data_IF_007184217636
#
_entry.id   IF_007184217636
#
_cell.length_a   1.000
_cell.length_b   1.000
_cell.length_c   1.000
_cell.angle_alpha   90.00
_cell.angle_beta   90.00
_cell.angle_gamma   90.00
#
_symmetry.space_group_name_H-M   'P 1'
#
loop_
_entity.id
_entity.type
_entity.pdbx_description
1 polymer ?
#
# COMPACT_ATOMS: atom_id res chain seq x y z
N UNK A 1 5.93 -36.17 5.79
CA UNK A 1 5.20 -35.16 5.66
C UNK A 1 5.63 -34.01 5.51
N UNK A 2 5.49 -32.92 4.78
CA UNK A 2 6.01 -32.08 3.99
C UNK A 2 6.72 -30.94 4.95
N UNK A 3 8.18 -31.45 4.90
CA UNK A 3 8.94 -30.02 5.78
C UNK A 3 9.30 -29.06 4.76
N UNK A 4 8.73 -28.82 3.24
CA UNK A 4 8.41 -27.63 2.80
C UNK A 4 6.85 -26.58 3.44
N UNK A 5 6.13 -27.82 3.54
CA UNK A 5 4.87 -26.86 4.37
C UNK A 5 5.02 -26.28 5.59
N UNK A 6 5.66 -27.30 6.65
CA UNK A 6 6.23 -26.54 7.59
C UNK A 6 6.95 -24.73 7.73
N UNK A 7 8.20 -25.35 7.02
CA UNK A 7 9.12 -23.99 6.31
C UNK A 7 8.17 -22.42 5.86
N UNK A 8 6.94 -22.93 5.44
CA UNK A 8 6.13 -22.09 4.42
C UNK A 8 4.96 -21.38 6.12
N UNK A 9 4.83 -22.17 6.67
CA UNK A 9 4.20 -22.29 8.14
C UNK A 9 4.55 -21.31 8.99
N UNK A 10 5.91 -21.63 9.08
CA UNK A 10 6.66 -20.84 10.35
C UNK A 10 7.20 -19.40 9.84
N UNK A 11 6.80 -19.46 8.39
CA UNK A 11 7.21 -18.23 7.87
C UNK A 11 6.10 -17.30 7.50
N UNK A 12 4.66 -17.49 7.44
CA UNK A 12 3.53 -16.72 7.87
C UNK A 12 3.06 -16.58 9.66
N UNK A 13 3.56 -17.71 10.45
CA UNK A 13 3.49 -18.03 11.59
C UNK A 13 4.89 -16.86 12.62
N UNK A 14 5.79 -16.45 11.91
CA UNK A 14 6.86 -15.64 12.75
C UNK A 14 7.74 -16.57 13.38
N UNK A 15 7.51 -18.02 13.65
CA UNK A 15 8.41 -18.61 14.02
C UNK A 15 9.76 -18.52 13.54
N UNK A 16 10.38 -18.04 12.25
CA UNK A 16 11.59 -17.88 11.93
C UNK A 16 12.18 -16.63 11.71
N UNK A 17 13.52 -16.39 12.06
CA UNK A 17 13.99 -15.18 12.38
C UNK A 17 14.01 -14.42 10.70
N UNK A 18 14.08 -12.91 11.13
CA UNK A 18 14.20 -12.49 10.35
C UNK A 18 15.56 -12.51 9.12
N UNK A 19 15.19 -12.58 7.46
CA UNK A 19 14.30 -11.85 7.24
C UNK A 19 13.51 -12.51 6.25
N UNK A 20 13.43 -13.90 6.47
CA UNK A 20 12.25 -14.93 6.05
C UNK A 20 10.74 -14.58 6.61
N UNK A 21 10.75 -14.06 8.07
CA UNK A 21 10.18 -13.96 8.59
C UNK A 21 8.71 -13.19 7.71
N UNK A 22 7.50 -13.28 7.21
CA UNK A 22 6.93 -12.23 6.47
C UNK A 22 5.14 -12.06 7.76
N UNK A 23 5.14 -12.69 8.80
CA UNK A 23 4.15 -11.80 9.36
C UNK A 23 3.71 -10.66 9.33
N UNK A 24 4.48 -9.78 9.48
CA UNK A 24 4.67 -7.98 9.77
C UNK A 24 3.97 -7.98 8.21
N UNK A 25 4.31 -8.47 7.54
CA UNK A 25 3.93 -8.09 5.77
C UNK A 25 2.67 -8.56 5.66
N UNK A 26 2.24 -9.70 5.99
CA UNK A 26 0.53 -10.64 5.69
C UNK A 26 -0.34 -9.50 6.65
N UNK A 27 -0.11 -9.31 7.94
CA UNK A 27 -0.77 -8.33 9.14
C UNK A 27 -1.05 -6.90 8.09
N UNK A 28 0.18 -6.21 7.75
CA UNK A 28 -0.13 -5.60 7.20
C UNK A 28 -0.92 -5.47 5.46
N UNK A 29 -1.10 -6.31 4.93
CA UNK A 29 -2.11 -7.02 4.40
C UNK A 29 -3.29 -7.47 4.33
N UNK A 30 -3.33 -7.74 5.60
CA UNK A 30 -5.00 -8.03 6.17
C UNK A 30 -5.53 -6.68 6.35
N UNK A 31 -4.53 -5.87 7.14
CA UNK A 31 -4.96 -4.29 7.94
C UNK A 31 -5.57 -3.51 6.36
N UNK A 32 -4.33 -3.49 5.83
CA UNK A 32 -5.38 -2.48 3.77
C UNK A 32 -6.46 -3.13 3.25
N UNK A 33 -6.86 -4.72 3.88
CA UNK A 33 -8.11 -4.73 3.54
C UNK A 33 -9.48 -3.95 3.57
N UNK A 34 -9.16 -3.13 4.64
CA UNK A 34 -10.22 -2.01 5.39
C UNK A 34 -10.11 -0.97 3.98
N UNK A 35 -9.43 -1.15 3.00
CA UNK A 35 -9.74 -0.21 1.85
C UNK A 35 -10.49 -0.68 1.24
N UNK A 36 -11.09 -1.95 0.95
CA UNK A 36 -12.17 -2.81 0.14
C UNK A 36 -13.39 -2.62 1.17
N UNK A 37 -14.50 -1.21 0.26
CA UNK A 37 -15.87 -1.45 1.05
C UNK A 37 -16.35 -2.54 1.66
N UNK A 38 -16.87 -3.57 0.84
CA UNK A 38 -17.21 -4.63 0.75
C UNK A 38 -16.83 -5.66 2.01
N UNK A 39 -15.23 -5.48 1.97
CA UNK A 39 -14.82 -6.26 3.09
C UNK A 39 -14.62 -5.49 4.55
N UNK A 40 -14.73 -4.06 4.49
CA UNK A 40 -14.57 -3.14 5.78
C UNK A 40 -16.48 -3.52 6.38
N UNK A 41 -17.58 -3.55 5.68
CA UNK A 41 -18.39 -3.96 6.07
C UNK A 41 -18.82 -5.63 6.71
N UNK A 42 -17.94 -6.02 6.29
CA UNK A 42 -18.32 -8.06 6.52
C UNK A 42 -17.54 -7.90 7.70
N UNK A 43 -16.78 -7.37 7.68
CA UNK A 43 -15.57 -7.21 9.20
C UNK A 43 -15.84 -6.72 9.92
N UNK A 44 -16.75 -5.94 9.91
CA UNK A 44 -17.46 -4.41 10.64
C UNK A 44 -16.01 -3.95 11.61
N UNK A 45 -15.23 -3.08 10.61
CA UNK A 45 -13.96 -2.51 10.70
C UNK A 45 -14.30 -1.74 12.08
N UNK A 46 -13.18 -1.51 12.97
CA UNK A 46 -13.62 -0.63 14.20
C UNK A 46 -12.73 0.49 14.63
N UNK A 47 -12.68 1.21 15.52
CA UNK A 47 -11.22 2.35 15.86
C UNK A 47 -9.81 1.30 16.10
N UNK A 48 -10.54 0.14 16.92
CA UNK A 48 -8.50 -0.23 17.25
C UNK A 48 -7.95 -0.98 15.65
N UNK A 49 -8.38 -1.53 14.60
CA UNK A 49 -8.82 -2.00 13.40
C UNK A 49 -7.69 -0.70 13.05
N UNK A 50 -7.99 0.45 12.78
CA UNK A 50 -7.71 1.88 12.32
C UNK A 50 -6.48 2.29 13.42
N UNK A 51 -6.29 2.06 14.44
CA UNK A 51 -5.22 2.12 15.29
C UNK A 51 -3.89 1.07 15.31
N UNK A 52 -3.80 0.07 14.39
CA UNK A 52 -3.65 -1.29 14.37
C UNK A 52 -2.44 -0.60 12.58
N UNK A 53 -3.34 -0.20 11.86
CA UNK A 53 -3.65 0.59 10.54
C UNK A 53 -2.42 1.70 10.43
N UNK A 54 -2.34 2.28 11.40
CA UNK A 54 -1.43 3.32 11.71
C UNK A 54 -0.19 3.11 12.59
N UNK A 55 0.04 1.60 12.91
CA UNK A 55 1.53 1.13 13.27
C UNK A 55 2.62 1.07 12.44
N UNK A 56 1.96 0.97 11.27
CA UNK A 56 2.28 0.62 9.89
C UNK A 56 3.03 2.04 8.96
N UNK A 57 4.16 1.64 8.05
CA UNK A 57 4.65 2.68 7.66
C UNK A 57 4.13 2.33 6.18
N UNK A 58 3.26 3.61 5.56
CA UNK A 58 3.83 4.73 5.63
C UNK A 58 2.58 5.69 6.31
N UNK A 59 1.53 4.63 6.82
CA UNK A 59 0.43 5.61 7.47
C UNK A 59 0.88 5.99 8.49
N UNK A 60 1.67 5.53 9.67
CA UNK A 60 2.45 6.01 10.68
C UNK A 60 3.35 7.11 10.92
N UNK A 61 3.40 7.71 9.49
CA UNK A 61 4.18 8.70 9.30
C UNK A 61 3.21 10.13 9.32
N UNK A 62 1.73 9.47 9.01
CA UNK A 62 0.43 10.40 8.92
C UNK A 62 0.10 10.99 9.96
N UNK A 63 1.10 11.10 11.45
CA UNK A 63 0.03 11.55 12.31
C UNK A 63 -1.44 12.32 12.69
N UNK A 64 -1.53 13.46 11.43
CA UNK A 64 -2.76 13.92 11.46
C UNK A 64 -4.17 13.31 10.95
N UNK A 65 -4.33 12.17 10.47
CA UNK A 65 -4.57 11.31 9.92
C UNK A 65 -5.57 10.56 10.73
N UNK A 66 -4.84 9.74 11.74
CA UNK A 66 -5.33 8.60 12.75
C UNK A 66 -7.20 9.12 13.46
N UNK A 67 -7.25 10.00 14.04
CA UNK A 67 -7.88 10.97 14.83
C UNK A 67 -9.15 10.82 13.93
N UNK A 68 -9.19 11.93 12.29
CA UNK A 68 -10.09 12.24 11.53
C UNK A 68 -10.71 10.53 10.79
N UNK A 69 -9.69 9.98 11.05
CA UNK A 69 -10.38 8.73 10.12
C UNK A 69 -11.17 7.83 11.35
N UNK A 70 -10.49 8.11 12.45
CA UNK A 70 -11.59 6.82 13.27
C UNK A 70 -13.21 7.84 13.30
N UNK A 71 -13.14 8.82 13.90
CA UNK A 71 -14.49 9.88 13.47
C UNK A 71 -15.12 9.62 11.95
N UNK A 72 -14.51 10.04 11.18
CA UNK A 72 -15.45 9.31 10.06
C UNK A 72 -15.41 8.19 9.58
N UNK A 73 -15.69 6.82 10.86
CA UNK A 73 -15.14 5.67 10.39
C UNK A 73 -16.67 4.93 10.18
N UNK A 74 -17.17 5.13 11.29
CA UNK A 74 -19.40 5.64 11.28
C UNK A 74 -19.71 5.43 10.00
N UNK A 75 -19.42 7.03 9.22
CA UNK A 75 -19.79 7.15 7.90
C UNK A 75 -19.11 6.69 6.95
N UNK A 76 -18.01 5.60 7.09
CA UNK A 76 -17.27 5.04 5.80
C UNK A 76 -18.04 3.71 5.83
N UNK A 77 -18.94 3.52 7.22
CA UNK A 77 -18.87 1.66 7.26
C UNK A 77 -20.57 1.65 6.44
N UNK A 78 -21.36 3.04 6.79
CA UNK A 78 -22.74 3.26 6.07
C UNK A 78 -22.82 3.21 4.55
N UNK A 79 -21.47 4.25 4.12
CA UNK A 79 -21.52 4.48 2.60
C UNK A 79 -20.93 3.13 1.99
N UNK A 80 -20.58 2.45 2.58
CA UNK A 80 -19.66 0.67 2.66
C UNK A 80 -21.06 -0.10 2.04
N UNK A 81 -22.43 0.21 2.93
CA UNK A 81 -22.83 -1.12 3.19
C UNK A 81 -23.41 -1.71 2.02
N UNK A 82 -23.83 -0.45 1.51
CA UNK A 82 -24.48 -1.57 -0.40
C UNK A 82 -23.74 -1.24 -1.53
N UNK A 83 -22.72 -1.27 -1.08
CA UNK A 83 -21.24 -1.48 -1.99
C UNK A 83 -21.25 -2.78 -1.81
N UNK A 84 -21.45 -3.34 -3.34
CA UNK A 84 -21.28 -4.65 -3.96
C UNK A 84 -20.02 -4.65 -4.93
N UNK A 85 -18.78 -5.37 -5.05
CA UNK A 85 -18.05 -5.38 -5.83
C UNK A 85 -17.52 -7.06 -5.80
N UNK A 86 -17.77 -7.36 -7.42
CA UNK A 86 -17.40 -8.34 -7.79
C UNK A 86 -16.00 -8.70 -7.61
N UNK A 87 -15.78 -9.97 -7.34
CA UNK A 87 -14.24 -10.50 -6.88
C UNK A 87 -13.99 -11.56 -8.25
N UNK A 88 -14.34 -11.81 -8.91
CA UNK A 88 -14.00 -12.56 -9.85
C UNK A 88 -13.07 -12.37 -11.15
N UNK A 89 -13.35 -10.71 -11.01
CA UNK A 89 -12.24 -9.95 -12.43
C UNK A 89 -11.73 -8.90 -11.31
N UNK A 90 -10.43 -8.90 -11.65
CA UNK A 90 -9.12 -8.21 -11.32
C UNK A 90 -9.82 -6.90 -11.31
N UNK A 91 -9.73 -6.81 -13.13
CA UNK A 91 -10.25 -5.25 -13.93
C UNK A 91 -11.54 -4.77 -12.62
N UNK A 92 -12.90 -5.65 -12.69
CA UNK A 92 -13.77 -5.05 -12.63
C UNK A 92 -13.48 -4.49 -11.20
N UNK A 93 -12.81 -5.71 -10.20
CA UNK A 93 -12.71 -4.77 -8.40
C UNK A 93 -12.13 -3.67 -8.51
N UNK A 94 -10.98 -3.47 -9.38
CA UNK A 94 -9.76 -2.59 -9.08
C UNK A 94 -10.50 -1.44 -9.52
N UNK A 95 -11.55 -1.63 -10.45
CA UNK A 95 -12.73 -0.18 -10.98
C UNK A 95 -13.49 -0.37 -9.85
N UNK A 96 -14.45 -0.72 -9.78
CA UNK A 96 -15.56 -0.31 -8.70
C UNK A 96 -14.34 -0.35 -7.36
N UNK A 97 -13.25 -0.89 -6.76
CA UNK A 97 -12.95 0.31 -5.67
C UNK A 97 -12.71 1.46 -6.00
N UNK A 98 -11.91 1.75 -6.94
CA UNK A 98 -11.24 3.17 -7.27
C UNK A 98 -12.13 4.48 -7.52
N UNK A 99 -12.99 3.76 -7.95
CA UNK A 99 -14.77 4.86 -8.35
C UNK A 99 -15.21 4.87 -6.90
N UNK A 100 -15.54 4.00 -6.15
CA UNK A 100 -15.81 4.43 -4.80
C UNK A 100 -14.95 5.26 -3.86
N UNK A 101 -13.93 5.16 -4.08
CA UNK A 101 -13.28 6.49 -3.69
C UNK A 101 -12.85 7.78 -4.14
N UNK A 102 -13.41 7.87 -5.51
CA UNK A 102 -13.12 8.79 -6.28
C UNK A 102 -14.46 9.51 -5.92
N UNK A 103 -15.22 9.04 -6.10
CA UNK A 103 -17.07 9.41 -5.61
C UNK A 103 -17.18 9.96 -4.16
N UNK A 104 -16.56 9.41 -3.14
CA UNK A 104 -16.67 9.80 -1.93
C UNK A 104 -15.53 10.81 -1.16
N UNK A 105 -14.36 10.97 -1.96
CA UNK A 105 -13.30 11.93 -1.33
C UNK A 105 -13.66 13.07 -0.69
N UNK A 106 -15.01 13.67 -1.29
CA UNK A 106 -15.64 15.10 -0.19
C UNK A 106 -16.46 14.54 1.16
N UNK A 107 -16.77 13.44 1.36
CA UNK A 107 -17.76 12.76 2.16
C UNK A 107 -16.78 12.16 3.52
N UNK A 108 -15.71 11.46 2.78
CA UNK A 108 -14.76 10.72 3.75
C UNK A 108 -13.06 11.72 2.99
N UNK A 109 -13.10 12.56 3.52
CA UNK A 109 -11.28 13.02 3.03
C UNK A 109 -10.49 12.27 3.74
N UNK A 110 -10.40 11.69 4.89
CA UNK A 110 -9.36 11.33 5.77
C UNK A 110 -9.10 9.81 5.02
N UNK A 111 -10.02 9.02 5.21
CA UNK A 111 -9.90 7.32 4.50
C UNK A 111 -9.50 8.08 2.89
N UNK A 112 -9.95 8.95 2.01
CA UNK A 112 -9.30 8.34 0.92
C UNK A 112 -8.30 8.91 0.86
N UNK A 113 -7.89 10.17 1.60
CA UNK A 113 -6.18 10.36 1.54
C UNK A 113 -4.85 8.97 1.72
N UNK A 114 -5.88 8.20 2.80
CA UNK A 114 -4.88 7.14 3.32
C UNK A 114 -5.53 6.52 2.51
N UNK A 115 -6.18 6.30 1.65
CA UNK A 115 -6.41 5.17 0.28
C UNK A 115 -5.71 5.34 -0.50
N UNK A 116 -5.08 6.69 -1.04
CA UNK A 116 -4.21 7.00 -2.27
C UNK A 116 -2.37 6.30 -1.34
N UNK A 117 -2.50 7.00 -0.37
CA UNK A 117 -1.38 6.70 0.37
C UNK A 117 -1.24 4.47 0.21
N UNK A 118 -2.72 4.26 0.19
CA UNK A 118 -2.10 2.89 0.83
C UNK A 118 -2.15 2.35 -1.04
N UNK A 119 -2.98 2.70 -1.97
CA UNK A 119 -2.93 2.12 -3.09
C UNK A 119 -1.44 2.70 -4.39
N UNK A 120 -0.85 3.92 -3.35
CA UNK A 120 0.31 4.24 -3.92
C UNK A 120 1.59 3.07 -3.31
N UNK A 121 1.04 1.80 -2.60
CA UNK A 121 2.15 0.95 -1.62
C UNK A 121 2.66 -0.46 -3.62
N UNK A 122 3.76 -0.30 -4.04
CA UNK A 122 3.82 -1.36 -4.60
C UNK A 122 3.59 -2.42 -4.13
N UNK A 123 2.89 -3.47 -3.87
CA UNK A 123 3.11 -4.94 -3.40
C UNK A 123 3.89 -5.95 -4.28
N UNK A 124 4.66 -5.30 -4.85
CA UNK A 124 5.95 -6.16 -5.73
C UNK A 124 6.92 -5.36 -5.40
N UNK A 125 8.61 -6.17 -5.15
CA UNK A 125 9.24 -5.43 -5.72
C UNK A 125 9.84 -5.73 -6.88
N UNK A 126 9.30 -6.36 -7.74
CA UNK A 126 9.37 -7.05 -9.35
C UNK A 126 9.59 -5.30 -9.96
N UNK A 127 9.01 -4.24 -9.82
CA UNK A 127 8.99 -3.29 -10.64
C UNK A 127 9.78 -1.83 -10.10
N UNK A 128 10.50 -2.15 -9.28
CA UNK A 128 11.72 -1.69 -8.60
C UNK A 128 12.52 -2.37 -9.55
N UNK A 129 12.93 -3.68 -9.02
CA UNK A 129 13.48 -4.50 -9.50
C UNK A 129 13.86 -4.53 -10.92
N UNK A 130 12.56 -4.33 -11.98
CA UNK A 130 12.62 -4.29 -13.34
C UNK A 130 13.37 -3.08 -13.92
N UNK A 131 13.27 -1.90 -12.92
CA UNK A 131 13.28 -0.41 -13.42
C UNK A 131 15.07 -0.65 -12.92
N UNK A 132 15.31 -0.94 -11.92
CA UNK A 132 16.81 -1.61 -11.83
C UNK A 132 17.56 -2.68 -12.72
N UNK A 133 17.25 -3.05 -12.92
CA UNK A 133 17.64 -4.59 -13.89
C UNK A 133 17.18 -3.36 -15.55
N UNK A 134 16.48 -2.84 -15.91
CA UNK A 134 16.84 -2.00 -16.89
C UNK A 134 17.67 -0.52 -16.82
N UNK A 135 17.89 -0.26 -15.55
CA UNK A 135 19.25 1.03 -15.27
C UNK A 135 20.55 0.32 -15.49
N UNK A 136 20.59 -1.55 -14.71
CA UNK A 136 21.52 -2.08 -14.91
C UNK A 136 22.24 -2.53 -16.45
N UNK A 137 21.10 -2.42 -17.29
CA UNK A 137 21.56 -2.24 -18.41
C UNK A 137 21.53 -1.82 -19.73
N UNK A 138 21.49 -0.37 -18.96
CA UNK A 138 21.69 1.15 -19.59
C UNK A 138 22.94 1.38 -19.29
N UNK A 139 23.66 1.39 -17.86
CA UNK A 139 24.80 1.55 -17.06
C UNK A 139 25.26 0.73 -16.43
N UNK A 140 26.53 -0.19 -17.17
CA UNK A 140 27.30 -1.20 -16.53
C UNK A 140 27.85 -0.56 -15.35
N UNK A 141 27.06 -1.18 -14.29
CA UNK A 141 28.17 -1.15 -13.13
C UNK A 141 29.49 -1.03 -12.64
N UNK A 142 29.60 0.03 -13.01
CA UNK A 142 31.25 0.59 -12.32
C UNK A 142 31.18 1.74 -11.35
N UNK A 143 31.80 1.68 -10.35
CA UNK A 143 31.70 2.76 -9.23
C UNK A 143 31.66 4.12 -9.35
N UNK A 144 32.32 4.53 -10.14
CA UNK A 144 32.07 6.23 -10.95
C UNK A 144 30.21 6.43 -11.75
N UNK A 145 30.02 5.26 -12.19
CA UNK A 145 28.57 5.40 -12.97
C UNK A 145 27.65 5.41 -11.84
N UNK A 146 27.60 4.38 -10.65
CA UNK A 146 26.73 4.53 -9.61
C UNK A 146 26.50 5.86 -9.15
N UNK A 147 27.56 6.66 -8.72
CA UNK A 147 27.25 8.07 -8.31
C UNK A 147 26.00 8.99 -8.86
N UNK A 148 26.74 9.12 -10.41
CA UNK A 148 26.02 9.47 -11.38
C UNK A 148 24.86 9.24 -11.85
N UNK A 149 24.02 8.44 -11.46
CA UNK A 149 22.61 7.63 -11.57
C UNK A 149 22.34 8.00 -9.90
N UNK A 150 22.79 7.73 -9.46
CA UNK A 150 21.95 8.59 -7.72
C UNK A 150 21.68 10.33 -8.00
N UNK A 151 23.10 10.88 -8.17
CA UNK A 151 22.35 12.57 -8.69
C UNK A 151 21.15 12.52 -9.77
N UNK A 152 21.28 11.32 -10.64
CA UNK A 152 20.51 12.06 -11.95
C UNK A 152 18.89 11.37 -11.63
N UNK A 153 18.73 10.42 -10.34
CA UNK A 153 17.51 10.06 -9.63
C UNK A 153 17.04 11.24 -8.69
N UNK A 154 17.98 11.52 -8.09
CA UNK A 154 17.64 12.90 -7.04
C UNK A 154 17.51 13.99 -7.75
N UNK A 155 18.47 14.58 -8.88
CA UNK A 155 17.23 15.54 -10.07
C UNK A 155 16.66 15.55 -10.33
N UNK A 156 15.98 14.11 -11.06
CA UNK A 156 14.86 14.02 -11.88
C UNK A 156 13.69 13.97 -10.85
N UNK A 157 13.69 13.74 -9.67
CA UNK A 157 12.56 13.43 -8.73
C UNK A 157 12.40 14.96 -7.88
N UNK A 158 13.54 15.84 -7.39
CA UNK A 158 13.76 17.16 -7.21
C UNK A 158 12.71 18.14 -8.62
N UNK A 159 13.38 17.98 -9.98
CA UNK A 159 12.70 18.76 -10.79
C UNK A 159 11.28 18.16 -10.73
N UNK A 160 10.66 17.33 -11.01
CA UNK A 160 9.38 16.81 -10.69
C UNK A 160 8.80 17.18 -9.77
N UNK A 161 9.06 17.12 -8.03
CA UNK A 161 8.71 17.72 -7.32
C UNK A 161 8.21 18.90 -6.92
N UNK A 162 9.88 19.87 -8.19
CA UNK A 162 8.96 21.47 -8.27
C UNK A 162 8.43 21.96 -8.98
N UNK A 163 7.89 20.70 -9.88
CA UNK A 163 7.04 20.97 -11.24
C UNK A 163 8.17 21.61 -12.54
N UNK A 164 9.37 21.94 -12.60
CA UNK A 164 10.07 22.16 -13.19
C UNK A 164 10.05 21.12 -14.73
N UNK A 165 9.42 21.26 -15.57
CA UNK A 165 9.87 20.80 -16.98
C UNK A 165 11.31 21.40 -17.12
N UNK A 166 12.07 20.13 -17.93
CA UNK A 166 13.47 20.59 -18.61
C UNK A 166 12.47 21.23 -20.13
N UNK A 167 12.93 22.38 -20.56
CA UNK A 167 12.86 22.85 -21.85
C UNK A 167 14.38 22.44 -22.78
#
# INVERSE_FOLDING_TARGET
MASGFKYLEDRLTGKCSAPLNCAPELEFFDLVRAFNPTFACEKRINAEWVRKLFQISPLACADDLLEPMCAELPRYLAEAKDVRIDRKSVDDFTKAVLEFWRFRVRILPSWARAARIVFALSCNSASCERVFSLMESMFPFTSQQTCVLSDDIGGAVMLKYNKRGLG
#
